data_IF_554881185268
#
_entry.id   IF_554881185268
#
_cell.length_a   1.000
_cell.length_b   1.000
_cell.length_c   1.000
_cell.angle_alpha   90.00
_cell.angle_beta   90.00
_cell.angle_gamma   90.00
#
_symmetry.space_group_name_H-M   'P 1'
#
loop_
_entity.id
_entity.type
_entity.pdbx_description
1 polymer ?
#
# COMPACT_ATOMS: atom_id res chain seq x y z
N UNK A 1 12.29 40.07 -18.09
CA UNK A 1 10.85 39.92 -19.02
C UNK A 1 10.29 38.50 -18.87
N UNK A 2 10.53 38.09 -17.85
CA UNK A 2 9.97 36.49 -18.38
C UNK A 2 8.63 36.64 -16.94
N UNK A 3 7.53 36.89 -17.22
CA UNK A 3 6.10 36.24 -16.45
C UNK A 3 5.82 35.11 -16.65
N UNK A 4 5.68 34.39 -15.73
CA UNK A 4 4.26 33.88 -15.53
C UNK A 4 4.87 31.91 -16.07
N UNK A 5 4.59 31.33 -14.61
CA UNK A 5 3.99 30.20 -14.10
C UNK A 5 3.89 30.03 -12.73
N UNK A 6 3.42 30.87 -12.39
CA UNK A 6 2.89 30.68 -10.85
C UNK A 6 1.06 30.43 -11.11
N UNK A 7 1.19 29.02 -11.08
CA UNK A 7 -0.05 28.06 -10.86
C UNK A 7 -0.79 27.76 -9.76
N UNK A 8 -1.55 28.73 -9.23
CA UNK A 8 -1.80 28.65 -7.68
C UNK A 8 -3.12 27.23 -7.55
N UNK A 9 -1.98 26.38 -7.26
CA UNK A 9 -2.64 24.80 -7.04
C UNK A 9 -4.04 24.69 -5.89
N UNK A 10 -4.31 26.16 -5.32
CA UNK A 10 -5.05 25.85 -4.51
C UNK A 10 -6.19 26.17 -4.58
N UNK A 11 -6.57 26.84 -5.37
CA UNK A 11 -8.27 27.14 -6.03
C UNK A 11 -8.56 26.00 -6.81
N UNK A 12 -8.53 25.12 -7.17
CA UNK A 12 -9.06 24.02 -8.35
C UNK A 12 -9.54 23.46 -7.17
N UNK A 13 -9.25 23.30 -5.90
CA UNK A 13 -10.09 21.50 -5.31
C UNK A 13 -11.17 22.56 -4.43
N UNK A 14 -11.32 24.02 -4.10
CA UNK A 14 -12.09 24.28 -4.14
C UNK A 14 -13.95 24.92 -4.57
N UNK A 15 -13.47 24.72 -6.11
CA UNK A 15 -14.64 25.29 -6.93
C UNK A 15 -15.04 23.95 -7.44
N UNK A 16 -14.95 22.98 -6.48
CA UNK A 16 -15.48 21.54 -7.10
C UNK A 16 -16.59 21.16 -6.34
N UNK A 17 -16.71 21.14 -5.19
CA UNK A 17 -17.31 20.84 -3.73
C UNK A 17 -18.41 22.37 -3.19
N UNK A 18 -19.45 22.84 -4.05
CA UNK A 18 -20.36 23.22 -3.53
C UNK A 18 -21.43 22.89 -2.22
N UNK A 19 -22.05 23.72 -1.33
CA UNK A 19 -22.43 23.56 -0.28
C UNK A 19 -23.67 22.45 -0.37
N UNK A 20 -23.09 21.18 -0.62
CA UNK A 20 -24.72 20.38 -0.30
C UNK A 20 -24.61 19.70 1.12
N UNK A 21 -24.70 20.28 2.10
CA UNK A 21 -24.80 20.30 3.29
C UNK A 21 -26.24 21.04 3.60
N UNK A 22 -27.60 19.86 4.33
CA UNK A 22 -28.53 20.12 4.37
C UNK A 22 -29.51 20.66 2.96
N UNK A 23 -30.13 19.41 2.57
CA UNK A 23 -31.74 19.40 2.64
C UNK A 23 -32.36 17.71 1.56
N UNK A 24 -32.83 17.44 1.81
CA UNK A 24 -33.82 16.41 1.10
C UNK A 24 -33.80 15.22 0.49
N UNK A 25 -33.08 14.13 1.32
CA UNK A 25 -33.81 12.70 1.46
C UNK A 25 -32.78 11.87 2.24
N UNK A 26 -33.64 11.52 3.12
CA UNK A 26 -32.88 10.02 3.63
C UNK A 26 -32.91 8.81 2.91
N UNK A 27 -32.22 8.91 2.08
CA UNK A 27 -31.89 7.42 1.46
C UNK A 27 -30.56 7.34 1.54
N UNK A 28 -30.43 5.76 1.68
CA UNK A 28 -28.65 5.95 2.22
C UNK A 28 -27.97 5.80 0.80
N UNK A 29 -27.05 7.02 0.64
CA UNK A 29 -25.75 6.86 -0.43
C UNK A 29 -24.89 5.87 -0.20
N UNK A 30 -26.01 4.27 -0.32
CA UNK A 30 -24.59 2.85 -0.17
C UNK A 30 -23.29 3.57 -1.10
N UNK A 31 -21.96 4.05 -0.51
CA UNK A 31 -20.95 4.08 -1.13
C UNK A 31 -20.65 2.40 -1.74
N UNK A 32 -21.04 2.88 -3.37
CA UNK A 32 -19.98 1.78 -4.31
C UNK A 32 -18.60 1.57 -4.29
N UNK A 33 -18.26 0.92 -4.20
CA UNK A 33 -16.18 0.67 -5.03
C UNK A 33 -16.28 -0.40 -5.99
N UNK A 34 -15.57 -0.07 -6.79
CA UNK A 34 -15.40 -0.86 -7.41
C UNK A 34 -14.17 -2.16 -7.54
N UNK A 35 -14.38 -3.22 -7.70
CA UNK A 35 -13.20 -4.31 -7.43
C UNK A 35 -12.78 -5.01 -8.22
N UNK A 36 -11.26 -5.82 -8.36
CA UNK A 36 -11.16 -6.36 -9.32
C UNK A 36 -11.92 -7.55 -8.67
N UNK A 37 -11.91 -8.83 -9.90
CA UNK A 37 -12.92 -9.75 -9.97
C UNK A 37 -12.43 -10.97 -10.73
N UNK A 38 -12.25 -12.44 -9.41
CA UNK A 38 -11.53 -13.58 -10.77
C UNK A 38 -13.40 -14.00 -11.14
N UNK A 39 -12.82 -14.65 -12.88
CA UNK A 39 -13.56 -15.17 -13.30
C UNK A 39 -14.61 -16.01 -13.01
N UNK A 40 -14.25 -16.82 -11.69
CA UNK A 40 -14.90 -17.65 -10.65
C UNK A 40 -16.16 -17.51 -9.89
N UNK A 41 -16.04 -15.93 -9.96
CA UNK A 41 -16.58 -15.04 -8.76
C UNK A 41 -17.38 -13.95 -9.19
N UNK A 42 -17.01 -13.86 -10.94
CA UNK A 42 -18.27 -12.88 -11.91
C UNK A 42 -17.46 -13.34 -13.31
N UNK A 43 -18.72 -14.26 -13.51
CA UNK A 43 -18.82 -15.19 -14.75
C UNK A 43 -17.96 -14.87 -16.29
N UNK A 44 -18.01 -13.59 -16.47
CA UNK A 44 -17.31 -13.16 -17.32
C UNK A 44 -17.00 -11.58 -17.02
N UNK A 45 -17.03 -10.79 -15.92
CA UNK A 45 -16.37 -9.82 -15.82
C UNK A 45 -15.50 -9.49 -14.92
N UNK A 46 -14.04 -8.61 -15.38
CA UNK A 46 -12.82 -9.05 -14.18
C UNK A 46 -13.11 -7.62 -13.23
N UNK A 47 -14.05 -7.26 -13.22
CA UNK A 47 -14.64 -6.07 -12.43
C UNK A 47 -16.41 -6.41 -11.99
N UNK A 48 -16.43 -5.65 -10.29
CA UNK A 48 -17.69 -6.26 -9.88
C UNK A 48 -17.62 -4.49 -9.03
N UNK A 49 -18.83 -4.39 -8.49
CA UNK A 49 -19.41 -3.24 -7.58
C UNK A 49 -19.56 -3.67 -6.42
N UNK A 50 -19.18 -3.32 -5.72
CA UNK A 50 -20.06 -3.67 -4.28
C UNK A 50 -19.73 -2.42 -3.30
N UNK A 51 -20.16 -2.82 -1.60
CA UNK A 51 -19.31 -1.37 -0.75
C UNK A 51 -18.10 -2.50 0.07
N UNK A 52 -17.25 -3.08 -0.25
CA UNK A 52 -16.20 -3.62 0.38
C UNK A 52 -15.52 -4.12 -0.56
N UNK A 53 -14.11 -4.31 -1.42
CA UNK A 53 -13.31 -4.91 -1.97
C UNK A 53 -12.78 -6.32 -1.05
N UNK A 54 -12.68 -7.65 -1.71
CA UNK A 54 -11.92 -8.45 -0.66
C UNK A 54 -10.87 -9.27 -1.70
N UNK A 55 -9.68 -9.46 -1.15
CA UNK A 55 -8.63 -9.82 -1.76
C UNK A 55 -8.13 -11.12 -0.59
N UNK A 56 -7.97 -12.17 -1.02
CA UNK A 56 -7.24 -13.42 0.00
C UNK A 56 -7.24 -14.74 -0.64
N UNK A 57 -6.46 -15.50 0.31
CA UNK A 57 -6.51 -17.11 -0.50
C UNK A 57 -7.67 -18.07 0.22
N UNK A 58 -8.02 -18.47 -0.58
CA UNK A 58 -8.72 -19.88 -0.07
C UNK A 58 -8.58 -20.97 -0.08
N UNK A 59 -9.18 -21.96 0.66
CA UNK A 59 -8.70 -22.94 0.60
C UNK A 59 -9.50 -24.47 0.64
N UNK A 60 -9.61 -25.06 -0.47
CA UNK A 60 -10.53 -26.11 -0.41
C UNK A 60 -9.73 -26.93 -0.07
N UNK A 61 -10.77 -28.26 1.00
CA UNK A 61 -10.27 -29.55 1.37
C UNK A 61 -9.03 -30.66 0.40
N UNK A 62 -9.22 -30.03 -0.76
CA UNK A 62 -8.53 -30.87 -1.93
C UNK A 62 -7.47 -30.08 -2.77
N UNK A 63 -7.62 -28.98 -2.51
CA UNK A 63 -7.02 -28.57 -3.14
C UNK A 63 -5.52 -27.40 -2.96
N UNK A 64 -5.09 -26.69 -3.76
CA UNK A 64 -4.13 -26.17 -2.80
C UNK A 64 -4.96 -24.14 -2.83
N UNK A 65 -4.44 -23.73 -1.76
CA UNK A 65 -5.24 -22.45 -2.02
C UNK A 65 -5.24 -21.60 -3.05
N UNK A 66 -6.34 -21.42 -3.38
CA UNK A 66 -5.93 -20.19 -4.88
C UNK A 66 -6.50 -18.34 -4.74
N UNK A 67 -5.75 -17.81 -5.22
CA UNK A 67 -6.04 -16.49 -4.84
C UNK A 67 -7.40 -15.82 -5.04
N UNK A 68 -8.76 -15.42 -4.76
CA UNK A 68 -9.54 -14.87 -5.09
C UNK A 68 -9.57 -13.58 -4.66
N UNK A 69 -10.15 -12.86 -5.47
CA UNK A 69 -10.61 -11.37 -6.14
C UNK A 69 -12.24 -11.30 -6.18
N UNK A 70 -13.12 -10.34 -5.09
CA UNK A 70 -14.12 -10.25 -5.55
C UNK A 70 -14.76 -9.00 -4.51
N UNK A 71 -16.04 -8.41 -4.85
CA UNK A 71 -16.61 -7.36 -4.04
C UNK A 71 -17.81 -8.20 -3.35
N UNK A 72 -17.99 -7.17 -2.57
CA UNK A 72 -18.91 -7.74 -1.20
C UNK A 72 -19.92 -6.91 -0.80
N UNK A 73 -21.14 -7.00 -0.35
CA UNK A 73 -21.94 -5.86 1.10
C UNK A 73 -21.24 -5.88 1.98
N UNK A 74 -21.55 -4.90 2.51
CA UNK A 74 -20.91 -4.45 3.88
C UNK A 74 -21.52 -5.48 5.22
N UNK A 75 -22.94 -6.16 4.31
CA UNK A 75 -23.62 -7.24 5.28
C UNK A 75 -22.67 -7.95 5.87
N UNK A 76 -22.00 -8.76 4.93
CA UNK A 76 -21.67 -10.21 4.68
C UNK A 76 -19.71 -9.62 5.22
N UNK A 77 -19.41 -8.91 5.55
CA UNK A 77 -17.77 -8.55 5.86
C UNK A 77 -17.70 -7.56 6.57
N UNK A 78 -18.84 -6.92 7.71
CA UNK A 78 -19.14 -6.47 8.56
C UNK A 78 -17.58 -6.65 9.92
N UNK A 79 -17.80 -8.33 10.11
CA UNK A 79 -16.94 -8.80 11.06
C UNK A 79 -15.13 -8.85 10.58
N UNK A 80 -14.77 -8.61 9.44
CA UNK A 80 -14.09 -8.35 8.85
C UNK A 80 -12.76 -7.10 9.49
N UNK A 81 -12.06 -7.01 10.23
CA UNK A 81 -11.39 -6.23 10.90
C UNK A 81 -10.15 -5.51 10.26
N UNK A 82 -10.19 -5.53 8.90
CA UNK A 82 -9.47 -4.96 7.86
C UNK A 82 -8.45 -6.64 7.19
N UNK A 83 -7.85 -7.31 8.14
CA UNK A 83 -7.48 -8.60 7.87
C UNK A 83 -7.50 -9.37 9.01
N UNK A 84 -7.75 -10.95 8.02
CA UNK A 84 -7.82 -12.00 9.05
C UNK A 84 -7.54 -13.10 8.13
N UNK A 85 -6.92 -14.02 9.20
CA UNK A 85 -7.22 -15.65 9.31
C UNK A 85 -8.27 -16.65 9.33
N UNK A 86 -8.44 -17.57 8.63
CA UNK A 86 -8.95 -18.53 9.11
C UNK A 86 -11.05 -17.94 9.11
N UNK A 87 -11.44 -17.41 7.67
CA UNK A 87 -12.51 -16.49 8.21
C UNK A 87 -13.20 -17.25 6.77
N UNK A 88 -14.86 -17.90 6.88
CA UNK A 88 -15.48 -18.55 5.90
C UNK A 88 -14.63 -19.40 5.10
N UNK A 89 -13.69 -19.89 5.42
CA UNK A 89 -13.16 -20.87 4.65
C UNK A 89 -11.90 -20.62 3.76
N UNK A 90 -11.54 -19.13 4.15
CA UNK A 90 -10.68 -18.15 3.60
C UNK A 90 -9.29 -18.86 4.52
N UNK A 91 -8.00 -19.01 3.96
CA UNK A 91 -6.56 -19.20 4.95
C UNK A 91 -6.43 -17.93 5.40
N UNK A 92 -6.43 -16.83 4.50
CA UNK A 92 -6.38 -14.93 4.88
C UNK A 92 -7.36 -14.85 3.63
N UNK A 93 -7.89 -13.05 4.72
CA UNK A 93 -8.83 -12.26 3.63
C UNK A 93 -8.27 -10.87 4.43
N UNK A 94 -8.44 -9.88 3.52
CA UNK A 94 -8.39 -8.75 3.64
C UNK A 94 -9.60 -7.71 2.59
N UNK A 95 -9.98 -7.28 3.36
CA UNK A 95 -10.98 -6.10 2.74
C UNK A 95 -10.71 -4.48 3.17
N UNK A 96 -10.73 -4.09 1.50
CA UNK A 96 -10.73 -2.50 1.83
C UNK A 96 -11.98 -2.04 1.23
N UNK A 97 -12.09 -0.49 1.16
CA UNK A 97 -13.21 0.54 0.68
C UNK A 97 -12.67 1.23 -0.50
N UNK A 98 -11.32 1.09 -1.39
CA UNK A 98 -10.91 2.33 -2.47
C UNK A 98 -11.53 1.19 -4.24
N UNK A 99 -11.38 2.14 -5.17
CA UNK A 99 -11.70 1.17 -6.15
C UNK A 99 -10.09 1.07 -6.78
N UNK A 100 -10.54 -0.48 -6.63
CA UNK A 100 -9.58 -1.34 -7.36
C UNK A 100 -8.36 -1.75 -6.10
N UNK A 101 -8.29 -1.38 -5.17
CA UNK A 101 -7.74 -1.56 -3.68
C UNK A 101 -7.04 -3.30 -4.02
N UNK A 102 -7.97 -4.01 -3.90
CA UNK A 102 -8.12 -5.59 -3.59
C UNK A 102 -6.87 -6.06 -4.64
N UNK A 103 -5.52 -5.47 -4.25
CA UNK A 103 -4.37 -6.15 -5.56
C UNK A 103 -3.39 -6.71 -4.57
N UNK A 104 -2.79 -7.46 -4.95
CA UNK A 104 -1.76 -8.79 -4.43
C UNK A 104 -0.83 -7.73 -3.50
N UNK A 105 -0.70 -6.33 -3.58
CA UNK A 105 0.18 -5.23 -3.02
C UNK A 105 -0.64 -4.87 -1.91
N UNK A 106 -1.87 -5.30 -2.18
CA UNK A 106 -2.62 -4.46 -0.98
C UNK A 106 -2.36 -5.72 0.34
N UNK A 107 -2.62 -6.32 -0.40
CA UNK A 107 -2.38 -8.45 0.79
C UNK A 107 -1.53 -8.21 1.68
N UNK A 108 -0.16 -9.20 1.13
CA UNK A 108 0.78 -8.41 1.35
C UNK A 108 1.04 -7.48 1.91
N UNK A 109 1.10 -6.04 1.94
CA UNK A 109 1.36 -4.78 2.92
C UNK A 109 0.11 -5.01 4.13
N UNK A 110 -0.71 -5.67 3.93
CA UNK A 110 -1.85 -5.14 5.41
C UNK A 110 -1.52 -6.87 5.97
N UNK A 111 -1.01 -7.50 6.00
CA UNK A 111 -0.25 -8.76 6.99
C UNK A 111 0.62 -7.78 8.02
N UNK A 112 1.77 -7.87 7.14
CA UNK A 112 2.82 -7.28 8.05
C UNK A 112 2.59 -6.06 9.13
N UNK A 113 1.32 -5.38 9.06
CA UNK A 113 0.57 -4.24 9.67
C UNK A 113 0.41 -4.93 11.22
N UNK A 114 -0.66 -6.39 11.20
CA UNK A 114 -1.50 -6.95 12.40
C UNK A 114 -0.37 -7.76 12.96
N UNK A 115 1.03 -7.61 12.69
CA UNK A 115 1.86 -8.55 13.62
C UNK A 115 2.72 -7.58 14.37
N UNK A 116 2.46 -6.15 14.23
CA UNK A 116 2.72 -4.69 15.14
C UNK A 116 2.30 -4.36 15.94
N UNK A 117 0.82 -5.08 16.40
CA UNK A 117 0.40 -4.45 17.39
C UNK A 117 0.28 -5.28 18.77
N UNK A 118 0.60 -6.61 18.53
CA UNK A 118 1.04 -7.62 19.58
C UNK A 118 2.35 -8.13 19.79
N UNK A 119 3.61 -7.28 19.50
CA UNK A 119 4.29 -7.46 20.13
C UNK A 119 5.55 -5.78 20.12
N UNK A 120 4.56 -5.15 21.08
CA UNK A 120 5.06 -3.73 21.61
C UNK A 120 5.75 -4.05 22.98
N UNK A 121 6.18 -4.96 23.44
CA UNK A 121 6.25 -5.57 25.13
C UNK A 121 7.65 -6.70 25.12
N UNK A 122 8.21 -7.30 24.37
CA UNK A 122 8.89 -8.66 24.64
C UNK A 122 10.31 -8.47 23.84
N UNK A 123 10.86 -7.54 23.41
CA UNK A 123 12.43 -8.31 23.62
C UNK A 123 13.23 -6.61 23.50
N UNK A 124 13.64 -6.59 24.68
CA UNK A 124 14.45 -5.57 25.60
C UNK A 124 16.14 -6.82 25.29
N UNK A 125 16.91 -6.44 24.21
CA UNK A 125 18.23 -7.09 24.41
C UNK A 125 18.86 -6.34 22.60
N UNK A 126 19.22 -5.07 23.00
CA UNK A 126 20.54 -4.80 22.40
C UNK A 126 20.95 -3.67 22.29
N UNK A 127 20.65 -2.97 23.50
CA UNK A 127 21.91 -1.29 23.69
C UNK A 127 23.06 -1.75 22.48
N UNK A 128 23.89 -1.03 21.83
CA UNK A 128 24.57 0.57 22.48
C UNK A 128 23.88 1.51 20.94
N UNK A 129 23.31 2.24 21.62
CA UNK A 129 23.24 3.59 21.69
C UNK A 129 23.76 4.82 20.61
N UNK A 130 23.38 5.74 20.24
CA UNK A 130 22.28 6.65 21.11
C UNK A 130 21.60 7.80 20.18
N UNK A 131 20.85 8.33 20.28
CA UNK A 131 20.86 10.32 19.72
C UNK A 131 20.16 9.82 18.60
N UNK A 132 18.03 9.89 18.44
CA UNK A 132 17.64 11.13 18.81
C UNK A 132 17.51 11.70 17.37
N UNK A 133 16.08 11.29 16.67
CA UNK A 133 14.77 11.99 16.63
C UNK A 133 13.62 11.71 15.60
N UNK A 134 12.58 10.45 16.10
CA UNK A 134 11.61 11.61 15.05
C UNK A 134 10.55 11.04 14.57
N UNK A 135 9.27 10.08 14.37
CA UNK A 135 8.41 9.72 14.02
C UNK A 135 8.10 9.42 12.51
N UNK A 136 7.34 8.95 12.37
CA UNK A 136 5.89 8.26 11.41
C UNK A 136 6.49 7.31 11.02
N UNK A 137 6.39 6.25 11.12
CA UNK A 137 4.83 5.19 10.38
C UNK A 137 5.06 5.14 9.36
N UNK A 138 5.42 3.97 8.70
CA UNK A 138 4.58 3.03 8.20
C UNK A 138 3.78 3.64 7.00
N UNK A 139 4.73 4.07 5.75
CA UNK A 139 4.36 3.75 4.35
C UNK A 139 5.17 4.21 3.20
N UNK A 140 6.53 3.38 3.58
CA UNK A 140 7.59 3.77 2.80
C UNK A 140 8.38 2.71 2.63
N UNK A 141 8.07 1.36 2.25
CA UNK A 141 8.65 0.21 1.75
C UNK A 141 9.28 0.13 0.40
N UNK A 142 8.53 0.62 -0.39
CA UNK A 142 8.40 0.48 -1.53
C UNK A 142 9.55 1.63 -1.70
N UNK A 143 9.27 2.87 -1.45
CA UNK A 143 9.80 4.15 -2.03
C UNK A 143 11.73 3.69 -1.61
N UNK A 144 11.64 3.85 -0.22
CA UNK A 144 13.24 3.05 0.37
C UNK A 144 14.04 2.67 -0.58
N UNK A 145 13.49 1.15 -1.07
CA UNK A 145 14.55 -0.05 -1.94
C UNK A 145 14.28 0.80 -3.40
N UNK A 146 13.57 1.27 -3.95
CA UNK A 146 14.13 2.41 -5.07
C UNK A 146 15.23 3.20 -4.94
N UNK A 147 15.05 3.91 -4.02
CA UNK A 147 15.99 4.95 -3.27
C UNK A 147 17.25 4.09 -3.34
N UNK A 148 18.01 2.89 -2.49
CA UNK A 148 18.63 2.19 -2.04
C UNK A 148 19.27 1.44 -3.55
N UNK A 149 18.37 1.32 -4.30
CA UNK A 149 18.48 0.59 -5.87
C UNK A 149 19.17 1.72 -6.62
N UNK A 150 19.06 2.99 -6.44
CA UNK A 150 19.67 3.96 -7.07
C UNK A 150 21.02 4.21 -6.56
N UNK A 151 20.65 4.53 -5.27
CA UNK A 151 22.37 5.01 -4.48
C UNK A 151 23.05 4.29 -4.27
N UNK A 152 23.29 3.02 -4.39
CA UNK A 152 24.18 1.94 -4.69
C UNK A 152 24.78 1.57 -5.82
N UNK A 153 24.24 1.60 -6.79
CA UNK A 153 24.77 2.08 -8.23
C UNK A 153 25.46 2.96 -8.60
N UNK A 154 25.17 4.31 -7.79
CA UNK A 154 25.35 5.95 -8.12
C UNK A 154 26.74 5.84 -7.24
N UNK A 155 27.06 5.02 -6.21
CA UNK A 155 27.96 5.58 -5.07
C UNK A 155 29.06 4.18 -5.44
N UNK A 156 28.45 2.89 -6.04
CA UNK A 156 29.63 2.02 -6.68
C UNK A 156 30.36 2.71 -7.88
N UNK A 157 29.71 3.46 -8.94
CA UNK A 157 29.94 4.22 -9.46
C UNK A 157 31.16 4.93 -9.41
N UNK A 158 30.33 6.12 -8.54
CA UNK A 158 31.67 7.20 -7.88
C UNK A 158 32.56 6.52 -7.52
N UNK A 159 32.76 5.79 -6.56
CA UNK A 159 34.24 5.08 -6.22
C UNK A 159 34.73 4.40 -7.08
N UNK A 160 34.38 3.62 -8.05
CA UNK A 160 35.26 3.42 -9.19
C UNK A 160 36.17 4.71 -9.91
N UNK A 161 35.15 5.52 -10.04
CA UNK A 161 35.76 6.37 -10.87
C UNK A 161 36.66 7.52 -10.06
N UNK A 162 36.96 7.30 -8.73
CA UNK A 162 37.48 8.12 -7.78
C UNK A 162 38.84 7.14 -7.72
N UNK A 163 38.30 5.98 -7.38
CA UNK A 163 39.78 4.99 -7.71
C UNK A 163 40.65 4.65 -8.74
N UNK A 164 40.51 5.23 -9.63
CA UNK A 164 40.79 4.67 -11.05
C UNK A 164 42.02 6.23 -11.34
N UNK A 165 41.31 7.39 -10.95
CA UNK A 165 42.09 8.97 -10.63
C UNK A 165 42.94 8.89 -9.46
N UNK A 166 42.57 8.19 -8.22
CA UNK A 166 43.62 8.23 -7.73
C UNK A 166 44.95 7.30 -7.96
N UNK A 167 44.30 6.14 -8.63
CA UNK A 167 45.62 5.01 -9.30
C UNK A 167 46.19 6.24 -10.08
N UNK A 168 45.93 6.71 -11.32
CA UNK A 168 46.28 7.49 -12.22
C UNK A 168 47.32 8.73 -11.77
N UNK A 169 46.49 8.97 -10.65
CA UNK A 169 47.70 10.36 -9.97
C UNK A 169 48.79 10.16 -9.20
N UNK A 170 48.47 8.56 -8.24
CA UNK A 170 49.49 8.06 -7.28
C UNK A 170 50.67 7.40 -8.24
N UNK A 171 50.29 6.53 -9.90
CA UNK A 171 51.36 6.52 -10.68
C UNK A 171 52.11 7.97 -11.11
N UNK A 172 51.77 8.94 -11.01
CA UNK A 172 52.67 9.96 -11.56
C UNK A 172 52.57 10.85 -10.19
N UNK A 173 52.89 10.07 -8.82
CA UNK A 173 53.42 10.92 -7.63
C UNK A 173 54.70 10.88 -7.33
N UNK A 174 55.68 9.63 -8.11
CA UNK A 174 56.87 9.35 -7.43
C UNK A 174 57.74 10.16 -8.30
#
# INVERSE_FOLDING_TARGET
>A
MLKVFNYNFTNIYNEIAGPEVMSGNLGFYKSTVKCFCDKQNCEDSLICTGELCLIGFRSEVDKQAHMEQLCTNAGDARDLAKCQHNWNGWQEVCACEEDFCNTFAYLRGSIEEESTDNVADSQMSNLIEEESSVISVGRHRGSNLIILLVIIPLSVGALAVCLIFINYHCKMCW
#
